data_IF_063175941913
#
_entry.id   IF_063175941913
#
_cell.length_a   1.000
_cell.length_b   1.000
_cell.length_c   1.000
_cell.angle_alpha   90.00
_cell.angle_beta   90.00
_cell.angle_gamma   90.00
#
_symmetry.space_group_name_H-M   'P 1'
#
loop_
_entity.id
_entity.type
_entity.pdbx_description
1 polymer ?
#
# COMPACT_ATOMS: atom_id res chain seq x y z
N UNK A 1 -6.96 0.70 -10.14
CA UNK A 1 -5.75 0.61 -9.41
C UNK A 1 -5.59 -0.64 -8.70
N UNK A 2 -6.58 -0.52 -7.36
CA UNK A 2 -6.85 -1.88 -6.40
C UNK A 2 -6.70 -2.92 -7.39
N UNK A 3 -7.63 -3.51 -8.31
CA UNK A 3 -7.20 -4.23 -8.96
C UNK A 3 -6.04 -5.20 -9.63
N UNK A 4 -5.03 -4.14 -10.05
CA UNK A 4 -3.88 -4.29 -10.87
C UNK A 4 -2.93 -4.93 -9.14
N UNK A 5 -3.19 -3.99 -8.20
CA UNK A 5 -1.89 -4.18 -6.78
C UNK A 5 -2.32 -5.52 -6.46
N UNK A 6 -3.59 -5.90 -6.46
CA UNK A 6 -3.65 -7.61 -5.75
C UNK A 6 -3.55 -8.46 -6.77
N UNK A 7 -3.94 -8.02 -8.03
CA UNK A 7 -3.17 -9.07 -8.63
C UNK A 7 -1.54 -9.32 -8.71
N UNK A 8 -1.09 -7.98 -8.50
CA UNK A 8 0.34 -8.36 -8.55
C UNK A 8 1.00 -9.00 -7.24
N UNK A 9 -0.10 -8.38 -5.80
CA UNK A 9 0.29 -9.10 -4.48
C UNK A 9 0.85 -10.78 -4.63
N UNK A 10 -0.70 -10.82 -5.29
CA UNK A 10 -1.03 -12.33 -5.32
C UNK A 10 0.11 -13.27 -6.49
N UNK A 11 0.59 -13.02 -7.37
CA UNK A 11 1.65 -13.15 -8.30
C UNK A 11 3.39 -13.55 -7.67
N UNK A 12 3.51 -12.68 -6.46
CA UNK A 12 4.63 -12.17 -6.01
C UNK A 12 4.57 -12.98 -4.73
N UNK A 13 3.45 -13.58 -4.26
CA UNK A 13 3.34 -14.53 -3.59
C UNK A 13 3.00 -15.98 -3.77
N UNK A 14 3.54 -15.99 -5.51
CA UNK A 14 3.09 -17.67 -6.16
C UNK A 14 1.82 -18.33 -6.05
N UNK A 15 0.70 -17.67 -5.58
CA UNK A 15 -0.65 -18.27 -5.57
C UNK A 15 -1.36 -18.19 -6.48
N UNK A 16 -1.87 -19.38 -6.93
CA UNK A 16 -3.47 -19.29 -7.45
C UNK A 16 -4.51 -17.84 -7.29
N UNK A 17 -5.84 -17.86 -7.87
CA UNK A 17 -6.68 -17.14 -7.70
C UNK A 17 -7.48 -18.19 -6.70
N UNK A 18 -7.33 -18.93 -6.82
CA UNK A 18 -8.14 -20.37 -6.05
C UNK A 18 -7.77 -20.48 -4.51
N UNK A 19 -6.39 -20.78 -4.36
CA UNK A 19 -5.33 -20.76 -3.10
C UNK A 19 -5.31 -19.69 -2.30
N UNK A 20 -5.32 -18.18 -3.18
CA UNK A 20 -5.14 -16.93 -2.01
C UNK A 20 -6.63 -17.22 -1.59
N UNK A 21 -8.36 -17.12 -2.47
CA UNK A 21 -9.44 -16.97 -1.87
C UNK A 21 -10.08 -18.14 -0.53
N UNK A 22 -9.09 -19.24 -0.68
CA UNK A 22 -8.74 -20.53 -0.03
C UNK A 22 -8.25 -20.07 1.35
N UNK A 23 -7.24 -19.41 1.44
CA UNK A 23 -6.20 -19.01 2.74
C UNK A 23 -7.03 -17.22 3.01
N UNK A 24 -7.93 -16.72 2.28
CA UNK A 24 -8.71 -15.41 2.90
C UNK A 24 -10.01 -16.05 3.20
N UNK A 25 -10.61 -17.34 3.31
CA UNK A 25 -11.84 -17.64 3.46
C UNK A 25 -12.82 -17.17 2.58
N UNK A 26 -12.48 -16.86 1.50
CA UNK A 26 -13.94 -16.11 0.10
C UNK A 26 -13.59 -16.96 -0.91
N UNK A 27 -15.15 -16.91 -1.59
CA UNK A 27 -14.71 -17.86 -2.57
C UNK A 27 -13.71 -17.09 -3.62
N UNK A 28 -13.49 -17.84 -4.92
CA UNK A 28 -12.71 -17.95 -5.69
C UNK A 28 -13.37 -16.80 -6.74
N UNK A 29 -14.50 -16.93 -6.92
CA UNK A 29 -15.14 -16.06 -7.78
C UNK A 29 -15.38 -14.66 -7.10
N UNK A 30 -15.28 -14.90 -6.60
CA UNK A 30 -15.66 -13.12 -5.67
C UNK A 30 -14.03 -12.59 -5.37
N UNK A 31 -12.68 -13.28 -5.22
CA UNK A 31 -11.48 -12.71 -5.44
C UNK A 31 -11.36 -12.69 -7.00
N UNK A 32 -11.66 -13.52 -8.25
CA UNK A 32 -11.79 -13.30 -9.82
C UNK A 32 -12.36 -11.68 -9.63
N UNK A 33 -13.30 -11.42 -9.59
CA UNK A 33 -14.00 -10.14 -9.65
C UNK A 33 -13.73 -9.10 -9.34
N UNK A 34 -12.76 -8.69 -8.19
CA UNK A 34 -11.61 -7.68 -7.58
C UNK A 34 -10.46 -7.79 -8.49
N UNK A 35 -9.85 -8.65 -8.50
CA UNK A 35 -8.24 -8.43 -9.79
C UNK A 35 -8.97 -8.11 -11.33
N UNK A 36 -10.33 -8.76 -11.75
CA UNK A 36 -10.81 -8.35 -12.93
C UNK A 36 -11.36 -6.51 -12.63
N UNK A 37 -11.29 -6.39 -11.35
CA UNK A 37 -12.59 -4.57 -11.66
C UNK A 37 -13.76 -4.49 -11.42
N UNK A 38 -14.45 -5.66 -11.77
CA UNK A 38 -16.25 -5.97 -12.60
C UNK A 38 -16.56 -5.62 -10.63
N UNK A 39 -15.93 -5.72 -9.52
CA UNK A 39 -16.58 -5.36 -8.24
C UNK A 39 -15.27 -5.16 -7.39
N UNK A 40 -16.15 -3.81 -6.20
CA UNK A 40 -15.22 -3.87 -5.46
C UNK A 40 -15.21 -4.47 -3.59
N UNK A 41 -14.03 -4.66 -3.36
CA UNK A 41 -14.60 -5.24 -1.94
C UNK A 41 -15.42 -4.07 -0.87
N UNK A 42 -16.01 -4.77 0.10
CA UNK A 42 -16.60 -3.88 0.96
C UNK A 42 -15.25 -3.50 1.77
N UNK A 43 -15.13 -2.24 2.67
CA UNK A 43 -14.05 -2.21 3.77
C UNK A 43 -13.72 -2.96 4.46
N UNK A 44 -14.50 -3.93 5.31
CA UNK A 44 -14.48 -5.00 6.18
C UNK A 44 -13.21 -6.03 5.25
N UNK A 45 -13.73 -6.38 3.84
CA UNK A 45 -13.10 -6.74 2.94
C UNK A 45 -11.72 -6.55 2.58
N UNK A 46 -11.29 -5.27 2.53
CA UNK A 46 -10.15 -4.36 2.19
C UNK A 46 -9.22 -4.44 3.56
N UNK A 47 -9.72 -4.47 4.68
CA UNK A 47 -8.96 -4.88 5.95
C UNK A 47 -8.24 -6.00 6.07
N UNK A 48 -9.09 -7.47 5.19
CA UNK A 48 -8.94 -8.58 5.45
C UNK A 48 -8.02 -8.76 4.71
N UNK A 49 -7.60 -8.15 3.56
CA UNK A 49 -6.71 -8.53 2.19
C UNK A 49 -5.37 -7.50 2.78
N UNK A 50 -5.52 -6.39 3.50
CA UNK A 50 -4.27 -5.66 4.10
C UNK A 50 -3.70 -5.89 4.98
N UNK A 51 -4.43 -6.81 6.12
CA UNK A 51 -3.76 -7.46 7.02
C UNK A 51 -3.25 -8.79 6.46
N UNK A 52 -3.73 -9.59 5.58
CA UNK A 52 -3.45 -10.71 4.66
C UNK A 52 -1.85 -10.62 4.01
N UNK A 53 -1.38 -9.09 3.70
CA UNK A 53 -0.27 -9.17 2.98
C UNK A 53 0.66 -8.05 3.67
N UNK A 54 -0.32 -7.95 5.19
CA UNK A 54 0.69 -6.57 6.24
C UNK A 54 0.69 -5.67 5.53
N UNK A 55 -0.13 -4.96 4.73
CA UNK A 55 -0.13 -3.41 4.85
C UNK A 55 -1.23 -2.87 5.14
N UNK A 56 -0.71 -1.27 4.82
CA UNK A 56 -2.13 -0.52 5.28
C UNK A 56 -3.26 -0.18 4.07
N UNK A 57 -4.22 -0.01 4.34
CA UNK A 57 -5.85 0.15 3.90
C UNK A 57 -4.97 1.24 2.32
N UNK A 58 -4.65 2.62 3.06
CA UNK A 58 -3.93 3.78 2.25
C UNK A 58 -2.76 2.77 1.29
N UNK A 59 -1.82 2.24 1.65
CA UNK A 59 -0.90 1.30 0.74
C UNK A 59 -1.87 0.40 -0.26
N UNK A 60 -2.97 -0.65 0.13
CA UNK A 60 -3.46 -1.85 -0.63
C UNK A 60 -3.87 -0.30 -1.71
N UNK A 61 -4.26 0.63 -1.12
CA UNK A 61 -5.43 1.25 -2.65
C UNK A 61 -4.53 2.14 -3.33
N UNK A 62 -3.46 2.90 -2.72
CA UNK A 62 -2.04 3.51 -3.04
C UNK A 62 -1.55 3.52 -4.92
N UNK A 63 -1.49 3.73 -5.62
CA UNK A 63 -1.11 3.85 -6.92
C UNK A 63 0.38 3.94 -7.06
N UNK A 64 1.50 3.65 -6.06
CA UNK A 64 2.54 3.92 -5.77
C UNK A 64 3.10 5.54 -6.06
N UNK A 65 2.41 6.27 -6.11
CA UNK A 65 2.91 7.60 -6.10
C UNK A 65 3.02 7.70 -4.34
N UNK A 66 3.88 8.73 -4.38
CA UNK A 66 4.05 9.36 -3.34
C UNK A 66 3.75 10.99 -3.41
N UNK A 67 3.37 11.78 -2.37
CA UNK A 67 3.19 12.67 -1.91
C UNK A 67 4.49 13.16 -1.41
N UNK A 68 5.70 14.35 -1.93
CA UNK A 68 6.68 14.68 -1.28
C UNK A 68 5.71 16.09 -0.59
N UNK A 69 4.75 16.61 -0.71
CA UNK A 69 4.13 17.80 0.07
C UNK A 69 3.57 17.12 1.97
N UNK A 70 2.85 15.52 1.22
CA UNK A 70 2.35 14.96 2.28
C UNK A 70 3.65 14.68 3.23
N UNK A 71 5.06 14.17 2.56
CA UNK A 71 5.98 13.77 3.45
C UNK A 71 6.39 14.79 4.73
N UNK A 72 6.59 16.34 3.59
CA UNK A 72 6.94 17.21 4.38
C UNK A 72 6.39 18.08 5.08
N UNK A 73 4.90 17.59 5.54
CA UNK A 73 3.88 17.95 6.37
C UNK A 73 3.87 17.06 7.38
N UNK A 74 4.17 15.64 7.02
CA UNK A 74 4.18 14.89 8.30
C UNK A 74 4.53 14.68 9.55
N UNK A 75 3.92 14.50 10.39
CA UNK A 75 4.17 15.00 12.09
C UNK A 75 5.54 13.83 12.58
N UNK A 76 5.38 12.48 12.27
CA UNK A 76 5.70 11.05 12.25
C UNK A 76 6.62 11.05 10.89
N UNK A 77 8.02 10.73 10.64
CA UNK A 77 8.40 10.00 9.82
C UNK A 77 8.72 8.55 10.36
N UNK A 78 8.72 7.32 9.58
CA UNK A 78 9.16 5.49 9.90
C UNK A 78 10.13 5.40 8.91
N UNK A 79 11.07 4.99 9.54
CA UNK A 79 12.08 3.82 8.40
C UNK A 79 12.10 2.51 8.77
N UNK A 80 12.08 1.39 7.61
CA UNK A 80 11.85 0.19 8.45
C UNK A 80 11.12 -0.58 9.97
N UNK A 81 9.67 0.19 9.68
CA UNK A 81 8.81 -0.19 10.86
C UNK A 81 9.43 1.19 12.35
N UNK A 82 10.26 1.83 12.63
CA UNK A 82 11.02 2.61 13.28
C UNK A 82 10.53 3.96 12.89
N UNK A 83 10.26 4.25 14.03
CA UNK A 83 10.05 6.04 13.69
C UNK A 83 11.17 6.92 13.82
N UNK A 84 11.60 7.58 13.32
CA UNK A 84 12.75 8.63 13.38
C UNK A 84 12.71 9.18 14.38
N UNK A 85 13.80 9.85 15.09
CA UNK A 85 13.93 10.56 15.99
C UNK A 85 13.61 12.37 15.32
N UNK A 86 12.98 13.14 16.45
CA UNK A 86 13.05 14.64 15.51
C UNK A 86 13.86 15.03 14.97
N UNK A 87 15.69 14.94 15.28
CA UNK A 87 16.70 15.03 14.90
C UNK A 87 16.84 14.52 13.34
N UNK A 88 17.05 13.44 13.32
CA UNK A 88 16.68 13.00 11.29
C UNK A 88 15.66 13.30 10.87
N UNK A 89 14.26 12.83 11.53
CA UNK A 89 13.11 13.62 10.44
C UNK A 89 13.57 14.99 10.07
N UNK A 90 14.11 15.66 10.98
CA UNK A 90 14.28 16.90 10.20
C UNK A 90 15.44 16.79 9.22
N UNK A 91 16.67 16.05 9.04
CA UNK A 91 17.52 15.91 8.21
C UNK A 91 17.17 15.47 6.97
N UNK A 92 15.93 14.71 7.13
CA UNK A 92 15.25 13.98 6.07
C UNK A 92 14.20 15.41 5.46
N UNK A 93 13.76 15.97 6.01
CA UNK A 93 12.86 16.70 5.22
C UNK A 93 14.02 17.79 4.78
N UNK A 94 14.84 18.59 5.13
CA UNK A 94 15.74 19.30 4.35
C UNK A 94 16.58 18.77 3.37
N UNK A 95 17.16 17.45 3.62
CA UNK A 95 17.46 16.92 1.79
C UNK A 95 16.43 17.30 1.11
N UNK A 96 15.16 16.57 1.47
CA UNK A 96 14.13 16.58 0.49
C UNK A 96 13.84 18.14 -0.29
N UNK A 97 13.77 19.20 0.94
CA UNK A 97 13.44 20.38 0.27
C UNK A 97 14.59 21.23 -0.66
N UNK A 98 15.88 20.64 -0.30
CA UNK A 98 17.32 21.17 -1.25
C UNK A 98 16.90 20.34 -2.89
N UNK A 99 16.24 19.19 -2.94
CA UNK A 99 15.61 18.52 -4.21
C UNK A 99 15.28 18.96 -4.31
N UNK A 100 13.76 19.07 -3.77
CA UNK A 100 12.49 20.34 -4.50
C UNK A 100 13.16 21.40 -5.09
N UNK A 101 13.58 22.08 -4.50
CA UNK A 101 13.86 23.04 -4.94
C UNK A 101 14.86 23.23 -6.44
N UNK A 102 15.62 22.42 -6.53
CA UNK A 102 16.66 21.67 -7.88
C UNK A 102 15.35 21.37 -9.33
N UNK A 103 14.27 21.25 -8.75
CA UNK A 103 13.16 20.55 -9.95
C UNK A 103 12.44 22.25 -10.22
N UNK A 104 12.41 22.99 -9.57
CA UNK A 104 11.78 24.32 -9.94
C UNK A 104 12.25 25.32 -10.74
#
# INVERSE_FOLDING_TARGET
MFSKKLKELRINNKLSQKQIAEQMNISQQAYAKWESGKNSPSLATLEKVANFFNLSIEELLSDGTVSLDNLLKAETITYQGKTLSEEDAFKVKEVLNIVISTIK
#
